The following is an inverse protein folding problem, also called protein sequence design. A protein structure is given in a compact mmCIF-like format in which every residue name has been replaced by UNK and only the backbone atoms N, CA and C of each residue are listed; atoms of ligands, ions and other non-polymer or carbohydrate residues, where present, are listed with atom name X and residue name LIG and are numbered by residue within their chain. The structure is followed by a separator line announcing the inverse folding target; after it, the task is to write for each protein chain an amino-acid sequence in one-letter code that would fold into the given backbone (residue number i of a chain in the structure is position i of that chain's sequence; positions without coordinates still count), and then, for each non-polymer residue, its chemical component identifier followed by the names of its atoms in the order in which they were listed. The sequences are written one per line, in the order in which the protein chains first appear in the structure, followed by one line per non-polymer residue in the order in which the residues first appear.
data_IF_769317488951
#
_entry.id   IF_769317488951
#
_cell.length_a   1.000
_cell.length_b   1.000
_cell.length_c   1.000
_cell.angle_alpha   90.00
_cell.angle_beta   90.00
_cell.angle_gamma   90.00
#
_symmetry.space_group_name_H-M   'P 1'
#
loop_
_entity.id
_entity.type
_entity.pdbx_description
1 polymer ?
#
# COMPACT_ATOMS: atom_id res chain seq x y z
N UNK A 1 2.27 -33.75 15.25
CA UNK A 1 1.92 -32.39 14.68
C UNK A 1 1.26 -32.63 13.60
N UNK A 2 2.14 -32.77 12.75
CA UNK A 2 1.19 -33.60 11.33
C UNK A 2 1.06 -34.72 11.44
N UNK A 3 1.34 -35.82 11.94
CA UNK A 3 1.33 -37.57 12.19
C UNK A 3 -0.10 -37.29 12.89
N UNK A 4 -0.66 -36.45 14.04
CA UNK A 4 -1.79 -36.15 15.56
C UNK A 4 -2.57 -35.59 14.52
N UNK A 5 -2.71 -34.29 13.79
CA UNK A 5 -3.94 -33.26 13.32
C UNK A 5 -4.02 -33.49 12.13
N UNK A 6 -3.35 -34.53 10.93
CA UNK A 6 -3.35 -34.78 9.76
C UNK A 6 -3.19 -32.94 9.28
N UNK A 7 -2.47 -32.39 9.73
CA UNK A 7 -2.33 -30.84 9.25
C UNK A 7 -0.81 -31.06 8.18
N UNK A 8 -1.19 -30.44 7.32
CA UNK A 8 0.07 -30.23 6.57
C UNK A 8 0.65 -29.11 6.67
N UNK A 9 2.21 -29.38 7.44
CA UNK A 9 2.94 -27.98 7.39
C UNK A 9 3.60 -27.62 5.86
N UNK A 10 3.03 -26.86 5.53
CA UNK A 10 3.21 -25.84 4.28
C UNK A 10 4.18 -24.65 4.94
N UNK A 11 5.50 -23.92 4.18
CA UNK A 11 5.81 -22.70 4.05
C UNK A 11 5.07 -21.57 4.02
N UNK A 12 4.14 -22.26 2.85
CA UNK A 12 3.40 -20.91 1.52
C UNK A 12 1.75 -21.47 1.42
N UNK A 13 1.04 -20.69 1.62
CA UNK A 13 -0.26 -20.63 1.36
C UNK A 13 -0.74 -19.39 0.82
N UNK A 14 -1.83 -20.16 -0.10
CA UNK A 14 -2.50 -19.24 -0.94
C UNK A 14 -3.94 -19.02 0.16
N UNK A 15 -4.09 -17.46 0.10
CA UNK A 15 -5.61 -17.43 0.96
C UNK A 15 -6.03 -15.86 0.10
N UNK A 16 -6.92 -16.10 -0.38
CA UNK A 16 -7.93 -15.25 -0.97
C UNK A 16 -7.08 -14.29 -2.16
N UNK A 17 -6.12 -15.34 -2.87
CA UNK A 17 -5.61 -14.66 -4.29
C UNK A 17 -4.04 -14.01 -3.63
N UNK A 18 -3.65 -14.02 -2.28
CA UNK A 18 -2.33 -13.73 -1.49
C UNK A 18 -1.77 -14.88 -1.21
N UNK A 19 -0.28 -15.01 -1.37
CA UNK A 19 0.65 -15.56 -1.18
C UNK A 19 1.04 -15.57 0.56
N UNK A 20 0.52 -16.02 0.98
CA UNK A 20 1.51 -16.14 2.59
C UNK A 20 2.58 -17.14 2.98
N UNK A 21 3.23 -16.22 3.60
CA UNK A 21 4.74 -16.92 3.47
C UNK A 21 5.61 -17.33 5.09
N UNK A 22 5.55 -17.92 5.63
CA UNK A 22 6.33 -18.15 6.60
C UNK A 22 7.43 -17.01 7.01
N UNK A 23 7.99 -16.57 6.01
CA UNK A 23 9.00 -15.53 5.85
C UNK A 23 8.81 -14.22 5.43
N UNK A 24 8.44 -13.33 6.12
CA UNK A 24 8.39 -11.87 5.07
C UNK A 24 9.03 -11.76 4.42
N UNK A 25 10.09 -11.44 4.18
CA UNK A 25 11.17 -10.80 3.09
C UNK A 25 10.40 -11.50 1.88
N UNK A 26 9.68 -12.66 1.23
CA UNK A 26 9.50 -13.11 0.00
C UNK A 26 8.02 -12.40 -0.43
N UNK A 27 7.38 -12.10 0.78
CA UNK A 27 6.03 -11.44 0.51
C UNK A 27 5.77 -10.26 -0.88
N UNK A 28 6.72 -9.69 -0.80
CA UNK A 28 7.11 -8.76 -1.98
C UNK A 28 7.04 -9.49 -3.57
N UNK A 29 7.57 -10.19 -3.71
CA UNK A 29 8.78 -10.80 -4.86
C UNK A 29 7.02 -11.80 -5.10
N UNK A 30 6.62 -12.60 -3.79
CA UNK A 30 5.28 -13.68 -4.49
C UNK A 30 4.26 -12.98 -4.57
N UNK A 31 3.92 -11.65 -4.39
CA UNK A 31 2.10 -10.73 -4.72
C UNK A 31 2.74 -9.74 -5.56
N UNK A 32 3.60 -9.14 -5.31
CA UNK A 32 3.67 -7.54 -5.70
C UNK A 32 4.39 -7.43 -7.14
N UNK A 33 5.28 -8.49 -7.26
CA UNK A 33 6.21 -8.37 -8.41
C UNK A 33 5.42 -9.15 -9.72
N UNK A 34 4.72 -10.62 -8.63
CA UNK A 34 3.62 -11.57 -9.65
C UNK A 34 2.60 -10.27 -10.52
N UNK A 35 1.83 -9.62 -9.40
CA UNK A 35 1.05 -8.58 -10.05
C UNK A 35 1.07 -7.97 -11.04
N UNK A 36 2.57 -7.06 -10.75
CA UNK A 36 3.20 -6.20 -11.82
C UNK A 36 3.18 -6.65 -13.51
N UNK A 37 3.89 -8.05 -13.12
CA UNK A 37 3.81 -8.91 -13.84
C UNK A 37 2.62 -9.12 -14.88
N UNK A 38 1.40 -9.51 -14.39
CA UNK A 38 0.35 -9.97 -14.90
C UNK A 38 -0.18 -8.77 -15.51
N UNK A 39 -0.30 -7.18 -14.80
CA UNK A 39 -0.74 -6.21 -15.64
C UNK A 39 0.18 -5.83 -16.45
N UNK A 40 1.48 -5.85 -16.41
CA UNK A 40 2.16 -6.41 -17.93
C UNK A 40 1.73 -6.74 -19.02
N UNK A 41 1.38 -8.21 -19.18
CA UNK A 41 0.90 -9.03 -19.59
C UNK A 41 -0.88 -8.62 -20.16
N UNK A 42 -1.96 -8.10 -19.49
CA UNK A 42 -2.89 -7.63 -19.60
C UNK A 42 -3.10 -6.76 -20.39
N UNK A 43 -2.16 -5.27 -19.65
CA UNK A 43 -2.06 -3.94 -20.67
C UNK A 43 -1.17 -4.39 -22.29
N UNK A 44 -0.64 -5.41 -22.24
CA UNK A 44 0.08 -5.56 -23.62
C UNK A 44 -1.22 -6.15 -24.29
N UNK A 45 -2.05 -7.41 -23.96
CA UNK A 45 -3.29 -7.92 -24.34
C UNK A 45 -3.89 -6.70 -24.70
N UNK A 46 -4.41 -5.64 -24.58
CA UNK A 46 -4.99 -4.38 -24.65
C UNK A 46 -4.61 -3.60 -24.97
N UNK A 47 -3.47 -3.48 -25.88
CA UNK A 47 -2.78 -2.38 -26.38
C UNK A 47 -3.24 -2.56 -27.64
N UNK A 48 -3.78 -4.04 -28.34
CA UNK A 48 -4.59 -3.60 -29.27
C UNK A 48 -6.06 -3.12 -29.79
N UNK A 49 -6.22 -2.71 -28.86
CA UNK A 49 -7.97 -2.40 -28.64
C UNK A 49 -7.80 -1.04 -29.07
N UNK A 50 -8.87 -0.42 -30.34
CA UNK A 50 -8.91 0.61 -30.67
C UNK A 50 -9.46 1.72 -29.65
N UNK A 51 -9.22 1.95 -28.37
CA UNK A 51 -9.22 2.72 -27.56
C UNK A 51 -8.73 4.42 -27.51
N UNK A 52 -9.55 5.49 -27.36
CA UNK A 52 -9.49 6.60 -27.20
C UNK A 52 -8.85 6.93 -26.13
N UNK A 53 -7.67 8.37 -26.19
CA UNK A 53 -6.76 8.13 -24.61
C UNK A 53 -7.90 8.37 -23.28
N UNK A 54 -9.26 9.02 -23.65
CA UNK A 54 -9.75 8.41 -22.52
C UNK A 54 -9.96 6.99 -22.33
N UNK A 55 -10.51 6.34 -23.11
CA UNK A 55 -10.80 5.10 -23.05
C UNK A 55 -9.93 4.15 -22.23
N UNK A 56 -8.69 4.53 -22.33
CA UNK A 56 -7.36 3.66 -22.13
C UNK A 56 -7.25 4.24 -20.45
N UNK A 57 -7.23 5.51 -20.07
CA UNK A 57 -6.92 5.66 -19.07
C UNK A 57 -8.44 5.60 -18.23
N UNK A 58 -9.47 4.77 -18.49
CA UNK A 58 -10.54 4.40 -17.85
C UNK A 58 -10.34 3.22 -17.59
N UNK A 59 -10.19 2.17 -18.32
CA UNK A 59 -9.46 0.64 -18.87
C UNK A 59 -8.78 0.85 -17.47
N UNK A 60 -7.71 1.85 -16.88
CA UNK A 60 -6.60 2.10 -16.03
C UNK A 60 -6.94 1.67 -15.02
N UNK A 61 -8.00 2.94 -14.88
CA UNK A 61 -9.32 2.90 -13.36
C UNK A 61 -9.94 1.67 -12.76
N UNK A 62 -10.44 1.19 -14.01
CA UNK A 62 -11.27 0.41 -13.57
C UNK A 62 -10.48 -1.17 -13.72
N UNK A 63 -9.51 -1.65 -14.43
CA UNK A 63 -8.95 -3.00 -13.92
C UNK A 63 -7.90 -3.54 -13.25
N UNK A 64 -6.59 -2.13 -13.87
CA UNK A 64 -5.69 -1.86 -12.64
C UNK A 64 -5.69 -1.36 -11.49
N UNK A 65 -6.02 -0.49 -10.83
CA UNK A 65 -6.44 0.48 -10.10
C UNK A 65 -6.97 -0.71 -8.81
N UNK A 66 -8.12 -1.05 -8.61
CA UNK A 66 -9.16 -2.36 -7.79
C UNK A 66 -7.44 -3.54 -7.36
N UNK A 67 -7.06 -4.09 -8.55
CA UNK A 67 -6.06 -4.87 -8.56
C UNK A 67 -4.54 -4.51 -7.43
N UNK A 68 -4.36 -3.23 -7.67
CA UNK A 68 -3.44 -2.47 -6.93
C UNK A 68 -3.65 -2.28 -5.89
N UNK A 69 -4.81 -2.01 -5.46
CA UNK A 69 -5.91 -1.24 -4.16
C UNK A 69 -5.63 -2.15 -3.17
N UNK A 70 -6.79 -3.82 -3.46
CA UNK A 70 -6.58 -4.82 -2.94
C UNK A 70 -5.29 -5.19 -2.28
N UNK A 71 -3.73 -5.61 -3.03
CA UNK A 71 -2.43 -5.54 -2.39
C UNK A 71 -2.23 -4.98 -1.49
N UNK A 72 -2.13 -3.32 -1.59
CA UNK A 72 -2.00 -2.28 -0.54
C UNK A 72 -2.99 -2.20 0.33
N UNK A 73 -3.71 -2.64 0.22
CA UNK A 73 -4.63 -3.16 1.71
C UNK A 73 -4.55 -4.31 2.40
N UNK A 74 -4.35 -5.23 1.94
CA UNK A 74 -4.01 -6.10 2.58
C UNK A 74 -3.00 -6.67 2.93
N UNK A 75 -1.57 -6.30 2.10
CA UNK A 75 -0.34 -6.59 2.83
C UNK A 75 0.38 -5.28 2.58
N UNK A 76 0.06 -4.45 4.02
CA UNK A 76 1.12 -3.37 4.27
C UNK A 76 2.62 -3.45 4.13
N UNK A 77 3.30 -3.54 2.88
CA UNK A 77 4.63 -3.97 2.57
C UNK A 77 5.39 -2.43 2.41
N UNK A 78 6.81 -2.31 3.04
CA UNK A 78 7.53 -1.13 2.46
C UNK A 78 7.74 -1.30 1.03
N UNK A 79 7.37 -0.46 0.26
CA UNK A 79 7.34 -0.59 -1.65
C UNK A 79 8.31 0.50 -1.67
N UNK A 80 9.25 0.22 -2.52
CA UNK A 80 10.30 1.56 -2.45
C UNK A 80 9.73 2.11 -4.23
N UNK A 81 10.44 3.43 -4.14
CA UNK A 81 9.67 4.03 -5.38
C UNK A 81 10.10 4.01 -6.44
N UNK A 82 11.20 2.89 -7.01
CA UNK A 82 11.67 2.20 -8.13
C UNK A 82 10.42 1.47 -8.87
N UNK A 83 9.63 0.99 -7.82
CA UNK A 83 8.23 -0.07 -8.23
C UNK A 83 7.22 0.97 -8.90
N UNK A 84 6.71 1.99 -7.92
CA UNK A 84 5.93 3.12 -8.61
C UNK A 84 6.21 3.62 -9.82
N UNK A 85 7.80 4.05 -9.77
CA UNK A 85 8.25 4.38 -11.38
C UNK A 85 8.34 3.46 -12.00
N UNK A 86 7.82 2.13 -12.48
CA UNK A 86 8.23 1.02 -13.23
C UNK A 86 6.66 1.13 -13.50
N UNK A 87 5.49 1.43 -13.01
CA UNK A 87 4.44 0.79 -12.90
C UNK A 87 3.73 2.12 -13.64
N UNK A 88 4.24 3.21 -13.23
CA UNK A 88 3.89 4.52 -14.06
C UNK A 88 4.80 4.78 -15.60
N UNK A 89 5.97 3.88 -15.89
CA UNK A 89 6.16 3.65 -17.21
C UNK A 89 5.76 2.66 -17.99
N UNK A 90 4.68 1.48 -17.20
CA UNK A 90 4.11 0.54 -18.23
C UNK A 90 2.59 1.25 -18.29
N UNK A 91 2.03 1.99 -17.67
CA UNK A 91 0.88 2.34 -17.47
C UNK A 91 1.23 3.84 -18.73
N UNK A 92 2.31 4.20 -18.82
CA UNK A 92 2.46 5.58 -19.80
C UNK A 92 2.65 5.10 -20.84
N UNK A 93 3.46 3.70 -20.93
CA UNK A 93 3.41 2.96 -22.43
C UNK A 93 2.20 2.91 -22.71
N UNK A 94 1.10 1.87 -22.52
CA UNK A 94 -0.20 1.69 -22.62
C UNK A 94 -1.43 2.90 -23.32
N UNK A 95 -1.07 3.71 -22.61
CA UNK A 95 -1.86 4.95 -22.51
C UNK A 95 -1.63 5.80 -24.03
N UNK A 96 -0.33 5.68 -24.07
CA UNK A 96 0.72 6.37 -25.34
C UNK A 96 0.93 5.22 -26.66
N UNK A 97 0.46 4.11 -26.68
CA UNK A 97 0.46 2.92 -27.04
C UNK A 97 2.00 2.93 -27.94
N UNK A 98 3.10 3.03 -26.88
CA UNK A 98 4.79 3.28 -27.20
C UNK A 98 4.92 4.66 -27.55
N UNK A 99 4.20 5.63 -27.95
CA UNK A 99 4.45 6.79 -28.59
C UNK A 99 4.86 7.65 -27.61
N UNK A 100 5.58 8.80 -28.33
CA UNK A 100 6.46 9.58 -26.78
C UNK A 100 4.69 10.23 -26.37
N UNK A 101 5.14 10.32 -24.75
CA UNK A 101 4.08 10.96 -24.54
C UNK A 101 3.77 12.26 -24.52
N UNK A 102 2.45 13.36 -24.82
CA UNK A 102 2.83 14.01 -25.55
C UNK A 102 2.24 15.14 -23.65
N UNK A 103 1.84 14.74 -22.78
CA UNK A 103 0.98 15.54 -21.63
C UNK A 103 2.06 15.03 -20.25
N UNK A 104 2.37 15.82 -19.88
CA UNK A 104 3.51 15.29 -18.37
C UNK A 104 2.41 14.92 -17.64
N UNK A 105 3.21 13.26 -17.12
CA UNK A 105 2.73 12.02 -16.41
C UNK A 105 1.69 13.03 -14.97
N UNK A 106 2.07 13.74 -14.57
CA UNK A 106 2.00 14.82 -13.49
C UNK A 106 0.57 15.39 -13.50
N UNK A 107 -0.18 15.57 -14.45
CA UNK A 107 -1.17 16.22 -14.97
C UNK A 107 -1.95 15.50 -15.27
N UNK A 108 -1.65 14.63 -15.90
CA UNK A 108 -2.36 13.24 -16.40
C UNK A 108 -3.04 12.99 -15.10
N UNK A 109 -2.67 12.88 -14.17
CA UNK A 109 -3.11 12.33 -12.29
C UNK A 109 -3.40 13.91 -12.11
N UNK A 110 -3.52 14.81 -12.54
CA UNK A 110 -4.23 15.67 -11.59
C UNK A 110 -5.69 15.57 -11.86
N UNK A 111 -6.78 16.43 -10.66
CA UNK A 111 -8.18 16.30 -10.79
C UNK A 111 -8.67 16.75 -12.52
N UNK A 112 -9.65 16.23 -12.92
CA UNK A 112 -10.65 16.80 -13.92
C UNK A 112 -10.81 17.99 -13.69
N UNK A 113 -11.32 18.61 -12.32
CA UNK A 113 -11.48 19.97 -11.67
C UNK A 113 -10.48 20.94 -12.47
N UNK A 114 -9.42 20.67 -12.19
CA UNK A 114 -8.15 21.22 -12.60
C UNK A 114 -7.67 20.57 -13.90
N UNK A 115 -8.31 20.55 -14.79
CA UNK A 115 -8.08 20.53 -16.44
C UNK A 115 -7.28 18.73 -16.53
N UNK A 116 -7.43 18.11 -15.49
CA UNK A 116 -6.56 16.56 -15.24
C UNK A 116 -7.31 15.61 -16.06
N UNK A 117 -6.96 14.87 -15.98
CA UNK A 117 -7.62 13.59 -16.34
C UNK A 117 -7.70 12.21 -15.21
N UNK A 118 -7.15 12.94 -13.76
CA UNK A 118 -7.73 12.09 -12.61
C UNK A 118 -6.72 10.52 -12.63
N UNK A 119 -5.69 10.31 -13.80
CA UNK A 119 -5.29 8.97 -13.72
C UNK A 119 -4.90 8.83 -12.30
N UNK A 120 -4.42 7.50 -11.88
CA UNK A 120 -4.14 6.88 -10.26
C UNK A 120 -2.84 7.51 -10.19
N UNK A 121 -2.73 7.75 -9.06
CA UNK A 121 -0.99 8.23 -8.62
C UNK A 121 -0.90 6.96 -7.58
N UNK A 122 -0.05 5.85 -8.15
CA UNK A 122 -0.36 5.02 -6.92
C UNK A 122 0.64 5.02 -5.59
N UNK A 123 1.82 5.91 -5.70
CA UNK A 123 2.30 6.17 -4.57
C UNK A 123 1.92 7.14 -3.30
N UNK A 124 0.45 7.81 -4.21
CA UNK A 124 -0.74 8.37 -3.00
C UNK A 124 -1.57 7.63 -2.76
N UNK A 125 -2.04 6.43 -3.17
CA UNK A 125 -3.29 5.40 -2.91
C UNK A 125 -2.09 4.56 -2.07
N UNK A 126 -1.02 3.86 -2.29
CA UNK A 126 -0.53 3.49 -1.36
C UNK A 126 0.05 3.72 0.26
N UNK A 127 -0.18 5.53 0.00
CA UNK A 127 0.37 6.04 1.38
C UNK A 127 -1.18 5.86 1.80
N UNK A 128 -2.24 6.18 1.37
CA UNK A 128 -3.92 6.85 1.48
C UNK A 128 -3.82 5.43 2.53
N UNK A 129 -3.65 3.99 1.69
CA UNK A 129 -4.50 2.80 2.41
C UNK A 129 -3.53 2.51 3.55
N UNK A 130 -2.14 2.97 3.86
CA UNK A 130 -1.64 2.50 5.25
C UNK A 130 -2.21 3.39 5.87
N UNK A 131 -2.42 4.80 5.70
CA UNK A 131 -3.25 5.71 6.13
C UNK A 131 -4.45 5.12 7.18
N UNK A 132 -5.27 3.84 6.69
CA UNK A 132 -6.79 3.49 6.77
C UNK A 132 -5.58 2.46 7.85
N UNK A 133 -5.22 1.98 8.29
CA UNK A 133 -4.54 1.21 9.27
C UNK A 133 -4.06 1.87 10.61
N UNK A 134 -3.43 3.00 9.95
CA UNK A 134 -3.12 4.06 11.40
C UNK A 134 -4.03 4.82 12.09
N UNK A 135 -5.31 4.87 11.56
CA UNK A 135 -6.51 5.38 11.73
C UNK A 135 -7.36 4.08 12.88
N UNK A 136 -6.38 3.25 12.45
CA UNK A 136 -7.28 2.05 13.36
C UNK A 136 -6.75 2.09 14.78
N UNK A 137 -5.13 2.56 14.71
CA UNK A 137 -4.62 2.44 16.20
C UNK A 137 -4.61 3.80 16.92
N UNK A 138 -5.48 5.17 15.95
CA UNK A 138 -5.47 6.72 16.22
C UNK A 138 -6.87 6.36 17.07
N UNK A 139 -8.03 5.60 16.31
CA UNK A 139 -9.51 5.45 17.08
C UNK A 139 -9.38 4.48 18.46
N UNK A 140 -8.70 3.95 18.59
CA UNK A 140 -8.45 2.84 19.79
C UNK A 140 -9.93 2.40 19.99
N UNK A 141 -10.74 2.58 18.68
CA UNK A 141 -12.00 1.56 19.30
C UNK A 141 -11.96 -0.59 19.52
N UNK A 142 -11.02 -0.67 19.08
CA UNK A 142 -11.10 -2.31 18.83
C UNK A 142 -9.56 -2.84 19.94
N UNK A 143 -9.81 -2.23 21.57
CA UNK A 143 -8.89 -2.64 23.16
C UNK A 143 -8.54 -4.07 22.33
N UNK A 144 -9.18 -4.80 22.45
CA UNK A 144 -8.64 -6.23 22.34
C UNK A 144 -7.56 -6.74 21.15
N UNK A 145 -8.15 -5.64 20.22
CA UNK A 145 -6.77 -6.07 18.85
C UNK A 145 -5.67 -5.50 19.15
N UNK A 146 -5.88 -4.11 19.83
CA UNK A 146 -4.33 -3.14 20.06
C UNK A 146 -4.04 -3.52 21.34
N UNK A 147 -4.26 -3.97 22.13
CA UNK A 147 -3.49 -4.78 23.50
C UNK A 147 -2.69 -5.64 22.68
N UNK A 148 -3.22 -7.23 22.05
CA UNK A 148 -2.11 -7.94 21.12
C UNK A 148 -1.30 -6.98 20.53
N UNK A 149 -1.90 -6.36 19.59
CA UNK A 149 -0.92 -5.72 18.84
C UNK A 149 0.47 -5.11 19.34
N UNK A 150 0.19 -4.44 20.54
CA UNK A 150 0.65 -3.12 21.38
C UNK A 150 1.24 -4.14 22.86
N UNK A 151 1.17 -5.01 22.98
CA UNK A 151 1.62 -6.09 24.32
C UNK A 151 2.66 -5.57 24.52
N UNK A 152 3.94 -5.35 23.29
CA UNK A 152 5.15 -4.83 24.17
C UNK A 152 5.44 -3.45 24.07
N UNK A 153 4.47 -2.48 23.72
CA UNK A 153 4.44 -1.08 24.00
C UNK A 153 4.41 -1.02 25.36
N UNK A 154 5.64 0.34 25.39
CA UNK A 154 5.80 0.33 26.89
C UNK A 154 5.45 2.10 27.07
N UNK A 155 4.62 2.55 26.04
CA UNK A 155 3.82 3.97 25.69
C UNK A 155 2.60 3.59 25.11
N UNK A 156 1.77 4.24 25.60
CA UNK A 156 0.18 4.38 24.58
C UNK A 156 0.06 4.24 23.62
N UNK A 157 -1.03 3.88 22.68
CA UNK A 157 -0.64 3.78 21.18
C UNK A 157 -0.19 5.56 20.31
N UNK A 158 -1.11 6.29 21.14
CA UNK A 158 -1.07 7.67 20.79
C UNK A 158 0.69 8.11 20.75
N UNK A 159 0.68 8.02 22.24
CA UNK A 159 1.94 8.77 22.68
C UNK A 159 3.14 8.22 21.40
N UNK A 160 3.17 6.68 21.09
CA UNK A 160 4.09 5.88 20.20
C UNK A 160 4.23 6.51 18.62
N UNK A 161 2.77 6.96 18.43
CA UNK A 161 2.68 6.87 16.61
C UNK A 161 3.04 8.38 16.64
N UNK A 162 3.22 9.57 17.69
CA UNK A 162 3.37 10.88 17.70
C UNK A 162 4.82 10.66 17.89
N UNK A 163 5.27 11.02 19.52
CA UNK A 163 6.50 11.31 19.79
C UNK A 163 7.52 9.91 19.02
N UNK A 164 7.47 8.83 18.64
CA UNK A 164 7.96 7.68 18.28
C UNK A 164 8.78 7.18 19.12
N UNK A 165 9.05 5.80 19.28
CA UNK A 165 9.49 5.09 20.34
C UNK A 165 10.92 5.62 20.77
N UNK A 166 11.05 5.13 21.78
CA UNK A 166 12.43 5.15 22.38
C UNK A 166 13.33 4.11 21.94
N UNK A 167 14.69 3.84 21.75
CA UNK A 167 15.70 3.31 21.40
C UNK A 167 15.19 1.71 21.90
N UNK A 168 15.09 1.60 22.78
CA UNK A 168 14.38 -0.01 23.55
C UNK A 168 13.10 -0.31 22.76
N UNK A 169 12.67 0.55 21.99
CA UNK A 169 11.04 -0.32 21.18
C UNK A 169 11.59 -0.64 19.57
N UNK A 170 12.52 -0.95 19.56
CA UNK A 170 13.01 -1.69 18.68
C UNK A 170 12.37 -2.79 18.09
N UNK A 171 12.09 -3.69 18.98
CA UNK A 171 11.06 -4.72 18.35
C UNK A 171 9.54 -4.75 17.57
N UNK A 172 9.28 -3.47 17.96
CA UNK A 172 7.89 -2.91 17.27
C UNK A 172 8.19 -2.77 16.07
N UNK A 173 9.42 -2.22 15.54
CA UNK A 173 9.95 -1.91 14.41
C UNK A 173 10.24 -3.35 13.60
N UNK A 174 10.49 -4.15 14.65
CA UNK A 174 11.50 -5.50 13.68
C UNK A 174 10.38 -5.80 12.90
N UNK A 175 8.90 -6.16 13.53
CA UNK A 175 7.88 -6.81 12.04
C UNK A 175 7.62 -5.73 10.96
N UNK A 176 7.89 -6.92 9.83
CA UNK A 176 8.12 -6.03 8.76
C UNK A 176 6.63 -5.48 7.55
N UNK A 177 5.82 -5.76 8.73
CA UNK A 177 4.49 -5.03 7.74
C UNK A 177 4.49 -3.44 9.18
N UNK A 178 4.54 -3.54 10.52
CA UNK A 178 4.28 -2.35 11.62
C UNK A 178 5.42 -1.47 11.02
N UNK A 179 6.61 -1.77 10.73
CA UNK A 179 7.63 -0.96 10.45
C UNK A 179 7.29 -0.16 8.72
N UNK A 180 6.94 -1.17 8.25
CA UNK A 180 6.41 0.03 6.98
C UNK A 180 5.30 0.97 7.12
N UNK A 181 4.11 0.46 7.99
CA UNK A 181 3.16 1.61 8.01
C UNK A 181 3.65 2.68 8.83
N UNK A 182 4.43 2.51 9.79
CA UNK A 182 5.30 3.86 10.40
C UNK A 182 5.86 4.19 9.91
N UNK A 183 6.55 3.98 9.00
CA UNK A 183 7.85 4.74 7.74
C UNK A 183 6.88 5.39 6.85
N UNK A 184 5.48 4.75 6.68
CA UNK A 184 4.57 5.85 5.72
C UNK A 184 4.02 6.70 6.61
N UNK A 185 3.17 6.37 8.17
CA UNK A 185 3.26 7.34 8.86
C UNK A 185 4.13 8.66 9.15
N UNK A 186 5.46 8.05 9.32
CA UNK A 186 6.32 9.34 9.35
C UNK A 186 6.46 10.29 8.42
N UNK A 187 6.19 9.77 7.17
CA UNK A 187 6.10 10.82 6.04
C UNK A 187 5.04 11.30 5.94
N UNK A 188 3.85 10.70 6.26
CA UNK A 188 2.65 11.56 5.63
C UNK A 188 2.00 12.54 6.85
N UNK A 189 2.28 12.04 8.35
CA UNK A 189 2.02 12.99 9.34
C UNK A 189 1.86 14.27 9.64
N UNK A 190 3.61 14.49 8.95
CA UNK A 190 4.19 15.80 8.59
C UNK A 190 3.49 16.92 7.59
N UNK A 191 2.73 16.19 6.24
CA UNK A 191 1.77 16.63 5.22
C UNK A 191 0.32 16.89 5.98
N UNK A 192 0.23 16.14 7.06
CA UNK A 192 -1.63 15.98 7.48
C UNK A 192 -1.51 17.25 8.52
N UNK A 193 -0.37 17.32 9.49
CA UNK A 193 -0.49 18.04 10.56
C UNK A 193 0.80 19.02 11.06
N UNK A 194 0.68 20.22 10.86
CA UNK A 194 1.18 21.18 11.60
C UNK A 194 1.90 21.67 13.16
N UNK A 195 0.36 21.14 13.70
CA UNK A 195 0.39 21.30 15.49
C UNK A 195 0.17 19.90 15.78
N UNK A 196 -0.26 19.69 16.87
CA UNK A 196 0.55 17.98 17.66
C UNK A 196 -1.42 17.88 17.79
N UNK A 197 -1.92 16.74 17.04
CA UNK A 197 -3.56 16.82 17.31
C UNK A 197 -3.81 16.60 18.43
N UNK A 198 -5.38 16.81 18.47
CA UNK A 198 -5.67 16.89 20.00
C UNK A 198 -6.00 15.40 20.40
N UNK A 199 -6.10 13.83 19.76
CA UNK A 199 -6.20 12.60 19.46
C UNK A 199 -5.30 12.51 20.40
N UNK A 200 -3.86 13.07 20.71
CA UNK A 200 -2.32 12.71 21.13
C UNK A 200 -2.47 13.29 22.64
N UNK A 201 -3.24 13.69 22.82
CA UNK A 201 -3.62 15.05 24.33
C UNK A 201 -4.69 13.26 25.13
N UNK A 202 -4.45 13.13 26.31
CA UNK A 202 -4.97 12.02 26.77
C UNK A 202 -5.97 12.89 28.08
N UNK A 203 -5.96 14.54 27.67
CA UNK A 203 -7.05 14.89 28.94
C UNK A 203 -8.38 14.89 28.47
N UNK A 204 -8.96 13.84 28.68
CA UNK A 204 -10.08 14.18 29.14
C UNK A 204 -10.30 13.86 30.48
#
# INVERSE_FOLDING_TARGET
LEETLGIQITNKVKYLGIYITSRCGTLKEDNYLKLKQQIATDLAKWENLQLSLIGRISTIKMNVLPKILYLFQTIPIRIDKKFFDDLNKLVSRFIWQGRKARIKFKLLQDARIRGGFALPNWEIYYQATSLMWIKEWITLRNNRLLTLEGHDLLLGWHAFLWYGGTKAQGYFRRHYIREALLLNWQKVKKQCYVKIPTWVSTIE
#
